data_IF_456885055383
#
_entry.id   IF_456885055383
#
_cell.length_a   1.000
_cell.length_b   1.000
_cell.length_c   1.000
_cell.angle_alpha   90.00
_cell.angle_beta   90.00
_cell.angle_gamma   90.00
#
_symmetry.space_group_name_H-M   'P 1'
#
loop_
_entity.id
_entity.type
_entity.pdbx_description
1 polymer ?
#
# COMPACT_ATOMS: atom_id res chain seq x y z
N UNK A 1 -11.72 35.27 2.44
CA UNK A 1 -11.42 33.69 2.15
C UNK A 1 -12.34 33.19 1.09
N UNK A 2 -12.11 32.52 -0.41
CA UNK A 2 -12.37 32.47 -1.17
C UNK A 2 -12.57 30.72 -1.46
N UNK A 3 -13.62 30.26 -2.19
CA UNK A 3 -13.72 28.84 -2.58
C UNK A 3 -12.40 28.13 -3.39
N UNK A 4 -11.71 28.75 -4.11
CA UNK A 4 -10.88 28.47 -4.92
C UNK A 4 -9.99 28.25 -3.84
N UNK A 5 -9.62 29.53 -3.04
CA UNK A 5 -8.48 29.11 -1.38
C UNK A 5 -8.92 27.74 -0.98
N UNK A 6 -10.38 27.86 -0.37
CA UNK A 6 -10.29 26.93 0.32
C UNK A 6 -10.43 24.97 -0.62
N UNK A 7 -10.67 25.06 -1.41
CA UNK A 7 -10.22 23.86 -2.70
C UNK A 7 -9.16 23.68 -2.60
N UNK A 8 -8.20 24.61 -2.47
CA UNK A 8 -6.89 24.00 -2.61
C UNK A 8 -5.93 23.71 -1.71
N UNK A 9 -6.68 23.92 -0.50
CA UNK A 9 -5.97 23.22 0.70
C UNK A 9 -6.35 21.83 1.36
N UNK A 10 -8.09 21.61 1.07
CA UNK A 10 -8.95 20.60 1.69
C UNK A 10 -8.92 19.93 0.64
N UNK A 11 -8.91 19.99 -0.59
CA UNK A 11 -8.68 18.11 -1.88
C UNK A 11 -7.31 18.10 -1.21
N UNK A 12 -6.01 18.22 -0.88
CA UNK A 12 -4.90 17.80 -1.05
C UNK A 12 -4.89 17.21 0.62
N UNK A 13 -5.88 17.73 1.21
CA UNK A 13 -5.20 17.14 3.00
C UNK A 13 -6.04 16.12 2.95
N UNK A 14 -7.16 15.28 1.72
CA UNK A 14 -6.89 13.69 2.08
C UNK A 14 -6.00 12.95 1.69
N UNK A 15 -5.08 13.82 0.84
CA UNK A 15 -3.80 13.20 -0.16
C UNK A 15 -2.64 13.27 1.16
N UNK A 16 -2.41 13.71 2.35
CA UNK A 16 -1.49 13.54 3.21
C UNK A 16 -0.87 15.28 3.34
N UNK A 17 -1.65 16.09 3.16
CA UNK A 17 -0.97 17.45 3.16
C UNK A 17 -1.03 17.59 4.63
N UNK A 18 0.63 18.74 4.95
CA UNK A 18 0.07 18.57 6.50
C UNK A 18 0.08 20.18 6.94
N UNK A 19 0.30 20.55 8.22
CA UNK A 19 0.29 22.15 8.38
C UNK A 19 1.05 23.05 7.78
N UNK A 20 2.42 22.45 7.57
CA UNK A 20 3.48 23.29 7.47
C UNK A 20 3.25 23.40 5.92
N UNK A 21 2.51 22.22 4.83
CA UNK A 21 2.47 22.57 3.73
C UNK A 21 1.35 23.06 3.53
N UNK A 22 0.47 22.98 4.19
CA UNK A 22 -1.03 24.14 4.04
C UNK A 22 -0.37 25.28 4.45
N UNK A 23 0.46 26.23 5.32
CA UNK A 23 0.56 27.01 5.41
C UNK A 23 1.49 27.74 4.24
N UNK A 24 2.29 27.05 3.54
CA UNK A 24 3.52 27.04 2.78
C UNK A 24 2.68 27.72 1.35
N UNK A 25 1.69 26.59 0.59
CA UNK A 25 0.90 26.79 -0.04
C UNK A 25 0.12 28.04 -0.52
N UNK A 26 -0.50 28.73 1.34
CA UNK A 26 -1.33 29.77 1.40
C UNK A 26 -0.64 30.56 1.14
N UNK A 27 0.53 31.16 1.69
CA UNK A 27 2.16 31.79 0.97
C UNK A 27 1.73 32.44 -0.20
N UNK A 28 1.80 31.14 -0.96
CA UNK A 28 2.22 31.15 -2.01
C UNK A 28 1.31 31.64 -3.49
N UNK A 29 -0.14 31.16 -2.28
CA UNK A 29 -0.99 31.37 -3.24
C UNK A 29 -2.13 33.03 -3.35
N UNK A 30 -1.63 33.05 -1.84
CA UNK A 30 -2.03 34.48 -1.86
C UNK A 30 -1.51 35.76 -1.75
N UNK A 31 0.26 35.14 -1.67
CA UNK A 31 1.53 36.20 -1.71
C UNK A 31 1.16 37.42 -1.16
N UNK A 32 1.97 38.50 -0.83
CA UNK A 32 2.38 39.34 0.15
C UNK A 32 0.85 39.85 0.53
N UNK A 33 -0.32 39.39 0.20
CA UNK A 33 -1.33 40.01 0.70
C UNK A 33 -1.38 39.55 2.39
N UNK A 34 -0.87 38.44 2.71
CA UNK A 34 -1.08 38.17 4.43
C UNK A 34 -0.19 38.12 4.51
N UNK A 35 0.67 38.03 6.17
CA UNK A 35 2.16 37.97 6.61
C UNK A 35 2.05 36.31 7.21
N UNK A 36 3.05 36.05 7.36
CA UNK A 36 3.18 34.35 7.94
C UNK A 36 2.69 34.41 9.10
N UNK A 37 2.19 35.02 10.16
CA UNK A 37 1.50 34.91 11.12
C UNK A 37 0.14 34.68 10.63
N UNK A 38 -0.98 35.22 9.81
CA UNK A 38 -1.97 35.01 9.20
C UNK A 38 -2.01 33.68 8.12
N UNK A 39 -1.41 33.50 8.00
CA UNK A 39 -1.09 32.38 7.10
C UNK A 39 -0.82 31.15 7.48
N UNK A 40 0.16 30.83 9.29
CA UNK A 40 -0.26 30.16 10.50
C UNK A 40 -1.45 30.37 10.84
N UNK A 41 -2.38 31.18 10.87
CA UNK A 41 -3.30 31.08 11.54
C UNK A 41 -4.48 30.36 10.56
N UNK A 42 -4.52 30.64 9.73
CA UNK A 42 -5.89 30.58 8.57
C UNK A 42 -5.20 28.64 8.51
N UNK A 43 -4.11 28.31 8.50
CA UNK A 43 -3.88 26.88 8.25
C UNK A 43 -4.37 25.88 9.71
N UNK A 44 -4.44 26.74 10.88
CA UNK A 44 -4.55 26.39 11.92
C UNK A 44 -6.18 26.47 12.06
N UNK A 45 -7.35 26.87 11.73
CA UNK A 45 -8.60 27.31 11.83
C UNK A 45 -8.86 25.86 10.64
N UNK A 46 -7.65 25.69 9.36
CA UNK A 46 -8.37 24.81 8.62
C UNK A 46 -8.19 23.44 9.37
N UNK A 47 -7.19 23.45 10.23
CA UNK A 47 -6.94 21.93 10.64
C UNK A 47 -8.18 21.81 12.01
N UNK A 48 -8.21 22.33 12.77
CA UNK A 48 -9.25 22.70 13.78
C UNK A 48 -10.88 22.42 13.24
N UNK A 49 -11.14 23.18 11.72
CA UNK A 49 -12.45 22.74 11.55
C UNK A 49 -12.51 20.85 11.03
N UNK A 50 -11.41 20.61 9.80
CA UNK A 50 -11.07 19.52 9.39
C UNK A 50 -11.34 18.01 11.06
N UNK A 51 -10.61 18.68 12.24
CA UNK A 51 -10.87 17.79 13.39
C UNK A 51 -12.04 17.98 13.49
N UNK A 52 -12.76 18.91 13.91
CA UNK A 52 -14.36 19.09 13.91
C UNK A 52 -15.09 18.51 13.63
N UNK A 53 -15.25 18.78 12.07
CA UNK A 53 -16.11 18.18 11.09
C UNK A 53 -15.99 16.73 10.85
N UNK A 54 -14.66 15.82 10.68
CA UNK A 54 -14.19 14.61 10.36
C UNK A 54 -13.16 14.06 11.30
N UNK A 55 -13.19 14.48 12.42
CA UNK A 55 -12.78 13.96 13.47
C UNK A 55 -12.48 12.09 13.17
N UNK A 56 -13.74 11.95 13.47
CA UNK A 56 -13.88 10.57 13.12
C UNK A 56 -13.06 9.61 12.07
N UNK A 57 -12.92 10.34 10.60
CA UNK A 57 -12.09 9.85 9.67
C UNK A 57 -10.88 9.73 10.07
N UNK A 58 -9.75 10.53 11.26
CA UNK A 58 -8.57 10.71 11.43
C UNK A 58 -8.29 9.23 12.17
N UNK A 59 -9.36 8.08 12.65
CA UNK A 59 -9.25 6.99 13.49
C UNK A 59 -9.34 6.37 12.01
N UNK A 60 -9.86 6.18 10.89
CA UNK A 60 -10.11 5.51 9.85
C UNK A 60 -8.75 5.90 9.17
N UNK A 61 -8.30 7.23 9.21
CA UNK A 61 -6.85 7.29 7.95
C UNK A 61 -5.49 6.62 9.13
N UNK A 62 -6.00 6.85 10.30
CA UNK A 62 -4.81 6.39 10.92
C UNK A 62 -4.35 4.55 11.50
N UNK A 63 -5.67 3.88 11.07
CA UNK A 63 -5.68 2.69 10.92
C UNK A 63 -5.01 1.94 10.02
N UNK A 64 -5.53 2.66 8.69
CA UNK A 64 -5.06 2.25 7.41
C UNK A 64 -3.44 2.50 7.47
N UNK A 65 -2.89 4.10 7.67
CA UNK A 65 -1.79 4.01 7.50
C UNK A 65 -0.62 3.19 8.72
N UNK A 66 -1.19 2.62 10.17
CA UNK A 66 -0.24 2.00 10.88
C UNK A 66 -0.20 0.69 10.25
N UNK A 67 -1.49 0.17 9.86
CA UNK A 67 -1.34 -1.25 9.02
C UNK A 67 -0.37 -1.39 8.08
N UNK A 68 -0.34 -0.02 6.99
CA UNK A 68 0.71 0.40 6.28
C UNK A 68 1.89 0.12 6.81
N UNK A 69 2.17 1.11 8.00
CA UNK A 69 3.01 0.87 8.60
C UNK A 69 3.91 -0.40 8.87
N UNK A 70 2.93 -1.26 9.59
CA UNK A 70 3.34 -2.67 10.47
C UNK A 70 3.88 -3.48 9.06
N UNK A 71 3.02 -3.71 7.77
CA UNK A 71 3.36 -4.37 6.82
C UNK A 71 4.80 -4.22 6.53
N UNK A 72 5.35 -2.70 6.03
CA UNK A 72 6.17 -2.50 5.60
C UNK A 72 7.22 -2.75 6.72
N UNK A 73 7.50 -2.49 8.24
CA UNK A 73 8.30 -2.43 8.71
C UNK A 73 8.88 -3.99 8.67
N UNK A 74 7.50 -5.18 8.77
CA UNK A 74 7.88 -6.22 8.44
C UNK A 74 8.67 -6.65 7.20
N UNK A 75 9.46 -5.82 6.49
CA UNK A 75 9.86 -6.20 5.07
C UNK A 75 8.75 -6.39 3.98
N UNK A 76 7.73 -6.09 4.58
CA UNK A 76 6.69 -6.54 3.09
C UNK A 76 6.04 -5.68 2.62
N UNK A 77 5.57 -5.62 1.29
CA UNK A 77 5.06 -5.01 0.54
C UNK A 77 3.25 -4.61 1.17
N UNK A 78 2.98 -3.64 0.60
CA UNK A 78 1.24 -3.16 1.41
C UNK A 78 0.25 -4.14 0.34
N UNK A 79 -0.47 -4.50 0.51
CA UNK A 79 -1.81 -5.63 -0.30
C UNK A 79 -2.99 -4.82 -0.60
N UNK A 80 -3.69 -4.69 -2.03
CA UNK A 80 -4.54 -3.91 -2.12
C UNK A 80 -5.10 -5.11 -2.94
N UNK A 81 -6.54 -5.38 -2.35
CA UNK A 81 -7.00 -6.66 -3.12
C UNK A 81 -7.95 -6.14 -3.47
N UNK A 82 -9.03 -6.46 -4.64
CA UNK A 82 -10.11 -6.19 -4.97
C UNK A 82 -10.60 -7.38 -6.29
N UNK A 83 -11.76 -7.55 -6.41
CA UNK A 83 -12.11 -8.34 -7.49
C UNK A 83 -11.63 -8.85 -8.94
N UNK A 84 -11.09 -7.49 -9.65
CA UNK A 84 -10.52 -7.45 -10.75
C UNK A 84 -9.02 -7.39 -10.82
N UNK A 85 -8.21 -6.74 -9.42
CA UNK A 85 -6.86 -6.54 -9.28
C UNK A 85 -6.78 -6.78 -7.94
N UNK A 86 -4.79 -6.96 -8.12
CA UNK A 86 -3.86 -6.50 -6.92
C UNK A 86 -3.02 -5.85 -7.16
N UNK A 87 -3.10 -4.70 -6.22
CA UNK A 87 -1.93 -3.76 -6.33
C UNK A 87 -0.88 -3.89 -4.64
N UNK A 88 0.24 -3.97 -5.48
CA UNK A 88 1.44 -4.07 -4.26
C UNK A 88 2.32 -2.41 -3.96
N UNK A 89 1.75 -2.19 -3.09
CA UNK A 89 2.57 -0.75 -2.66
C UNK A 89 3.77 -1.29 -2.32
N UNK A 90 4.87 -1.01 -2.93
CA UNK A 90 6.64 -1.67 -2.78
C UNK A 90 7.23 -0.20 -2.29
N UNK A 91 7.54 0.73 -1.73
CA UNK A 91 8.11 1.94 -1.80
C UNK A 91 9.40 1.20 -1.10
N UNK A 92 10.37 1.15 -1.93
CA UNK A 92 12.04 0.98 -1.37
C UNK A 92 12.45 3.26 -1.39
N UNK A 93 13.65 2.54 -0.20
CA UNK A 93 14.54 3.80 -0.13
C UNK A 93 15.97 3.86 -1.41
N UNK A 94 15.60 5.27 -1.44
CA UNK A 94 16.63 5.46 -2.68
C UNK A 94 17.79 5.83 -2.26
N UNK A 95 18.76 4.98 -2.58
CA UNK A 95 20.26 5.45 -2.34
C UNK A 95 21.29 6.77 -3.71
N UNK A 96 21.77 7.38 -3.01
CA UNK A 96 22.79 8.14 -3.89
C UNK A 96 24.02 7.53 -4.68
N UNK A 97 24.08 7.41 -5.85
CA UNK A 97 25.00 7.13 -6.14
C UNK A 97 25.45 8.06 -7.55
N UNK A 98 26.68 7.80 -7.94
CA UNK A 98 27.60 8.57 -8.92
C UNK A 98 28.28 8.35 -9.71
N UNK A 99 28.15 8.86 -10.82
CA UNK A 99 28.83 8.68 -12.32
C UNK A 99 29.57 9.64 -12.52
N UNK A 100 30.97 9.45 -13.03
CA UNK A 100 31.99 10.42 -13.49
C UNK A 100 31.60 10.60 -14.35
N UNK A 101 30.64 11.96 -15.43
CA UNK A 101 30.62 12.13 -16.70
C UNK A 101 31.58 13.08 -17.26
N UNK A 102 32.50 13.23 -18.81
CA UNK A 102 33.12 13.96 -19.09
C UNK A 102 32.09 15.42 -19.70
N UNK A 103 32.15 16.42 -19.71
CA UNK A 103 31.52 17.52 -20.31
C UNK A 103 32.24 17.91 -20.99
N UNK A 104 31.84 17.60 -22.36
CA UNK A 104 32.59 18.06 -23.44
C UNK A 104 32.59 19.79 -23.39
N UNK A 105 31.30 20.48 -23.32
CA UNK A 105 31.62 22.22 -22.89
C UNK A 105 32.79 22.49 -21.78
N UNK A 106 32.38 21.78 -20.65
CA UNK A 106 33.31 22.24 -19.73
C UNK A 106 34.97 21.75 -19.89
N UNK A 107 35.55 20.49 -20.41
CA UNK A 107 36.15 20.37 -20.68
C UNK A 107 36.68 19.32 -19.66
N UNK A 108 36.26 18.81 -18.49
CA UNK A 108 36.16 18.51 -17.54
C UNK A 108 35.47 17.44 -17.07
N UNK A 109 35.80 16.35 -15.75
CA UNK A 109 34.57 15.56 -15.32
C UNK A 109 33.91 15.88 -14.34
N UNK A 110 32.36 15.48 -14.34
CA UNK A 110 31.91 16.19 -13.68
C UNK A 110 31.00 14.92 -13.16
N UNK A 111 30.88 14.78 -11.60
CA UNK A 111 29.97 14.15 -10.60
C UNK A 111 28.51 14.28 -11.27
N UNK A 112 27.56 13.11 -11.50
CA UNK A 112 26.46 13.32 -11.49
C UNK A 112 25.82 11.99 -10.66
N UNK A 113 25.01 12.65 -10.01
CA UNK A 113 24.11 11.45 -9.11
C UNK A 113 23.41 11.58 -9.50
N UNK A 114 22.95 10.04 -9.07
CA UNK A 114 21.68 9.09 -9.61
C UNK A 114 20.76 8.79 -8.57
N UNK A 115 19.49 8.45 -8.10
CA UNK A 115 18.70 7.40 -6.84
C UNK A 115 18.63 6.49 -7.69
N UNK A 116 19.61 5.20 -6.91
CA UNK A 116 19.18 4.18 -7.18
C UNK A 116 18.59 3.22 -6.06
N UNK A 117 17.40 2.60 -6.41
CA UNK A 117 16.59 1.88 -5.05
C UNK A 117 17.28 0.92 -4.30
N UNK A 118 17.15 1.10 -3.31
CA UNK A 118 17.94 0.25 -2.30
C UNK A 118 16.69 -0.86 -1.62
N UNK A 119 17.43 -1.87 -0.89
CA UNK A 119 16.35 -3.19 -0.62
C UNK A 119 16.19 -2.62 1.16
N UNK A 120 16.81 -1.38 1.13
CA UNK A 120 15.38 -1.24 2.41
C UNK A 120 14.34 -0.69 2.28
N UNK A 121 13.16 -1.09 2.95
CA UNK A 121 12.12 -0.59 2.35
C UNK A 121 11.34 1.03 3.03
N UNK A 122 10.94 2.07 2.54
CA UNK A 122 10.08 2.96 2.92
C UNK A 122 9.31 3.32 3.79
N UNK A 123 9.41 2.76 5.17
CA UNK A 123 8.39 2.53 5.69
C UNK A 123 7.69 3.77 6.15
N UNK A 124 8.12 5.02 6.33
CA UNK A 124 7.70 6.32 6.03
C UNK A 124 6.60 6.22 4.90
N UNK A 125 7.51 6.61 3.71
CA UNK A 125 6.76 6.73 2.28
C UNK A 125 5.23 5.73 2.47
N UNK A 126 5.55 4.28 2.97
CA UNK A 126 4.40 3.58 3.16
C UNK A 126 3.33 3.77 4.27
N UNK A 127 3.70 4.55 5.49
CA UNK A 127 3.13 5.20 5.92
C UNK A 127 1.75 5.82 5.81
N UNK A 128 2.40 6.81 4.98
CA UNK A 128 1.79 8.52 4.86
C UNK A 128 0.63 7.98 3.45
N UNK A 129 1.45 7.19 2.42
CA UNK A 129 0.69 6.73 1.27
C UNK A 129 -0.34 5.88 1.38
N UNK A 130 -0.40 4.76 2.16
CA UNK A 130 -1.33 3.59 2.28
C UNK A 130 -2.97 3.87 2.63
N UNK A 131 -3.09 5.13 3.14
CA UNK A 131 -4.54 5.40 2.94
C UNK A 131 -5.10 6.35 1.81
N UNK A 132 -4.09 6.99 1.08
CA UNK A 132 -4.36 7.52 -0.32
C UNK A 132 -4.35 6.42 -1.16
N UNK A 133 -3.71 5.41 -1.21
CA UNK A 133 -3.13 4.18 -2.50
C UNK A 133 -4.32 3.60 -2.04
N UNK A 134 -5.33 3.31 -0.90
CA UNK A 134 -6.53 2.48 -0.69
C UNK A 134 -7.39 3.46 -1.20
N UNK A 135 -7.54 4.64 -1.22
CA UNK A 135 -8.72 5.48 -1.63
C UNK A 135 -9.34 5.49 -3.12
N UNK A 136 -7.69 5.69 -3.68
CA UNK A 136 -7.75 5.49 -5.00
C UNK A 136 -7.75 3.74 -5.46
N UNK A 137 -7.79 3.24 -5.27
CA UNK A 137 -8.16 1.78 -5.67
C UNK A 137 -9.34 1.45 -5.53
N UNK A 138 -10.17 1.92 -4.59
CA UNK A 138 -11.56 1.97 -4.13
C UNK A 138 -12.82 2.71 -5.65
N UNK A 139 -11.85 4.11 -5.44
CA UNK A 139 -12.37 4.99 -6.51
C UNK A 139 -12.41 4.30 -8.13
N UNK A 140 -11.09 3.65 -8.53
CA UNK A 140 -10.87 3.16 -9.63
C UNK A 140 -11.84 1.10 -9.84
N UNK A 141 -11.86 0.97 -8.64
CA UNK A 141 -12.98 -0.04 -8.73
C UNK A 141 -14.32 0.50 -9.05
N UNK A 142 -15.33 1.26 -8.26
CA UNK A 142 -16.26 1.49 -8.17
C UNK A 142 -16.00 2.65 -9.96
N UNK A 143 -15.47 3.11 -10.70
CA UNK A 143 -15.12 3.24 -11.80
C UNK A 143 -15.33 2.38 -12.57
N UNK A 144 -14.58 1.27 -12.37
CA UNK A 144 -14.68 0.04 -13.54
C UNK A 144 -16.03 -0.56 -13.10
N UNK A 145 -16.56 -0.44 -12.09
CA UNK A 145 -18.00 -1.33 -11.87
C UNK A 145 -19.15 -0.65 -12.81
N UNK A 146 -19.38 0.96 -12.46
CA UNK A 146 -19.86 1.74 -13.24
C UNK A 146 -19.93 1.52 -14.73
N UNK A 147 -18.40 1.80 -15.64
CA UNK A 147 -18.70 1.49 -16.79
C UNK A 147 -18.74 0.04 -17.17
N UNK A 148 -18.64 -1.43 -16.60
CA UNK A 148 -19.08 -2.60 -16.92
C UNK A 148 -20.93 -2.59 -16.69
N UNK A 149 -21.82 -2.09 -15.80
CA UNK A 149 -23.20 -1.75 -15.80
C UNK A 149 -23.26 -1.43 -17.11
N UNK A 150 -22.40 -0.04 -17.39
CA UNK A 150 -23.09 0.73 -18.96
C UNK A 150 -23.01 -0.15 -19.91
N UNK A 151 -21.48 -0.42 -20.21
CA UNK A 151 -21.28 -1.68 -21.19
C UNK A 151 -22.35 -2.55 -21.42
N UNK A 152 -22.95 -3.12 -20.43
CA UNK A 152 -23.84 -4.35 -20.26
C UNK A 152 -25.00 -3.71 -20.64
N UNK A 153 -25.30 -2.70 -20.47
CA UNK A 153 -26.31 -1.70 -21.21
C UNK A 153 -26.27 -1.44 -22.78
N UNK A 154 -25.26 -1.77 -23.33
CA UNK A 154 -24.83 -1.09 -24.60
C UNK A 154 -24.59 0.21 -25.00
N UNK A 155 -24.65 1.03 -24.03
CA UNK A 155 -24.35 2.38 -23.41
C UNK A 155 -22.77 2.66 -23.74
N UNK A 156 -22.71 4.07 -24.42
CA UNK A 156 -21.71 4.13 -25.14
C UNK A 156 -20.61 4.66 -24.06
N UNK A 157 -19.47 4.59 -23.37
CA UNK A 157 -18.93 5.57 -22.31
C UNK A 157 -17.72 5.97 -22.40
N UNK A 158 -17.21 6.99 -21.94
CA UNK A 158 -16.04 7.39 -21.81
C UNK A 158 -15.59 7.98 -20.43
N UNK A 159 -14.34 7.16 -19.67
CA UNK A 159 -14.22 7.71 -18.18
C UNK A 159 -12.62 8.72 -18.40
N UNK A 160 -12.64 9.51 -17.17
CA UNK A 160 -11.51 9.83 -16.54
C UNK A 160 -11.60 10.39 -14.89
N UNK A 161 -10.74 9.17 -14.55
CA UNK A 161 -11.06 9.12 -13.01
C UNK A 161 -12.28 8.54 -12.73
N UNK A 162 -13.16 9.55 -11.69
CA UNK A 162 -14.31 9.72 -11.24
C UNK A 162 -15.00 10.59 -12.26
N UNK A 163 -15.11 11.24 -13.58
CA UNK A 163 -16.05 11.34 -14.06
C UNK A 163 -16.10 10.96 -15.47
N UNK A 164 -17.49 10.49 -15.48
CA UNK A 164 -18.57 9.96 -16.55
C UNK A 164 -18.62 10.30 -17.76
N UNK A 165 -17.99 9.79 -18.90
CA UNK A 165 -18.97 10.94 -19.91
C UNK A 165 -19.56 9.99 -21.22
N UNK A 166 -20.99 10.29 -21.30
CA UNK A 166 -21.53 9.49 -22.32
C UNK A 166 -22.53 10.05 -22.76
N UNK A 167 -23.50 10.03 -24.06
CA UNK A 167 -24.25 11.04 -24.94
C UNK A 167 -25.82 10.97 -24.63
N UNK A 168 -26.12 12.15 -24.26
CA UNK A 168 -27.09 13.12 -23.76
C UNK A 168 -27.94 12.21 -23.38
N UNK A 169 -29.08 11.34 -24.28
CA UNK A 169 -29.80 10.56 -24.28
C UNK A 169 -29.57 9.61 -22.94
N UNK A 170 -28.56 9.33 -22.69
CA UNK A 170 -28.17 8.27 -21.21
C UNK A 170 -27.43 8.68 -20.20
N UNK A 171 -27.38 10.46 -19.98
CA UNK A 171 -26.66 11.00 -19.43
C UNK A 171 -27.77 10.44 -17.73
N UNK A 172 -28.92 10.09 -17.55
CA UNK A 172 -29.56 9.60 -16.52
C UNK A 172 -29.31 8.58 -15.99
N UNK A 173 -28.67 7.70 -17.06
CA UNK A 173 -28.51 6.39 -17.09
C UNK A 173 -27.33 6.30 -16.08
N UNK A 174 -26.07 6.75 -16.17
CA UNK A 174 -24.99 6.92 -15.35
C UNK A 174 -25.33 7.37 -13.72
N UNK A 175 -26.16 8.41 -13.62
CA UNK A 175 -26.76 8.39 -12.14
C UNK A 175 -26.72 7.22 -11.86
N UNK A 176 -27.75 6.56 -12.06
CA UNK A 176 -28.50 5.14 -11.74
C UNK A 176 -27.42 4.25 -11.40
N UNK A 177 -26.84 4.01 -12.31
CA UNK A 177 -25.37 3.12 -12.27
C UNK A 177 -24.17 3.27 -11.17
N UNK A 178 -23.93 4.32 -11.24
CA UNK A 178 -23.28 5.01 -9.91
C UNK A 178 -23.77 4.63 -8.42
N UNK A 179 -25.18 5.07 -8.43
CA UNK A 179 -25.95 4.62 -6.95
C UNK A 179 -26.05 3.46 -6.80
N UNK A 180 -26.01 2.65 -8.20
CA UNK A 180 -26.45 1.16 -7.98
C UNK A 180 -25.00 0.27 -7.53
N UNK A 181 -23.80 1.26 -7.60
CA UNK A 181 -22.25 -0.02 -7.27
C UNK A 181 -22.40 0.67 -6.29
N UNK A 182 -22.44 1.85 -5.15
CA UNK A 182 -22.86 2.27 -4.16
C UNK A 182 -23.65 0.89 -2.94
N UNK A 183 -24.13 0.56 -3.77
CA UNK A 183 -25.25 -0.19 -2.92
C UNK A 183 -24.98 -1.70 -3.45
N UNK A 184 -24.28 -2.29 -4.18
CA UNK A 184 -23.54 -3.35 -3.89
C UNK A 184 -22.37 -3.75 -4.15
N UNK A 185 -21.77 -2.75 -3.40
CA UNK A 185 -20.35 -2.59 -2.83
C UNK A 185 -20.39 -3.18 -1.17
N UNK A 186 -19.55 -4.17 -0.94
CA UNK A 186 -19.40 -5.33 0.16
C UNK A 186 -19.50 -4.12 1.69
N UNK A 187 -19.96 -4.77 2.50
CA UNK A 187 -20.03 -3.65 4.00
C UNK A 187 -18.22 -2.87 3.98
N UNK A 188 -18.43 -1.80 4.44
CA UNK A 188 -17.30 -0.90 4.98
C UNK A 188 -16.14 -1.98 6.00
N UNK A 189 -17.25 -3.04 7.01
CA UNK A 189 -16.22 -3.43 7.64
C UNK A 189 -15.54 -4.69 7.33
N UNK A 190 -16.41 -5.15 6.50
CA UNK A 190 -15.64 -6.34 5.39
C UNK A 190 -14.75 -6.19 4.46
N UNK A 191 -14.53 -4.69 3.56
CA UNK A 191 -13.59 -4.12 3.24
C UNK A 191 -12.29 -3.94 4.13
N UNK A 192 -12.41 -3.43 4.99
CA UNK A 192 -11.65 -3.37 5.92
C UNK A 192 -10.72 -3.88 6.92
N UNK A 193 -12.02 -5.73 7.15
CA UNK A 193 -11.25 -6.85 7.74
C UNK A 193 -10.49 -7.64 6.75
N UNK A 194 -11.14 -7.11 5.37
CA UNK A 194 -10.21 -7.96 4.26
C UNK A 194 -8.67 -7.27 3.79
N UNK A 195 -8.77 -5.70 4.47
CA UNK A 195 -7.55 -5.37 3.81
C UNK A 195 -6.48 -5.34 5.05
N UNK A 196 -6.88 -5.74 6.27
CA UNK A 196 -6.45 -6.00 7.83
C UNK A 196 -5.78 -7.24 7.42
N UNK A 197 -6.71 -8.49 6.83
CA UNK A 197 -6.18 -9.90 6.97
C UNK A 197 -5.17 -10.10 5.53
N UNK A 198 -5.57 -9.41 4.67
CA UNK A 198 -4.81 -8.95 3.42
C UNK A 198 -3.17 -8.85 3.75
N UNK A 199 -3.10 -7.57 4.43
CA UNK A 199 -1.74 -7.41 5.38
C UNK A 199 -1.06 -7.79 6.42
N UNK A 200 -0.82 -7.12 7.34
CA UNK A 200 -0.07 -7.98 8.29
C UNK A 200 -0.54 -9.20 8.46
N UNK A 201 -1.13 -9.93 8.21
CA UNK A 201 -1.52 -11.39 8.10
C UNK A 201 -1.45 -12.42 6.89
N UNK A 202 -1.21 -11.55 5.65
CA UNK A 202 -1.31 -12.32 4.12
C UNK A 202 0.05 -13.00 3.77
N UNK A 203 1.36 -12.49 3.79
CA UNK A 203 2.22 -12.71 3.63
C UNK A 203 3.15 -13.58 4.44
N UNK A 204 2.56 -14.60 5.27
CA UNK A 204 2.31 -15.28 6.02
C UNK A 204 2.37 -16.48 5.06
N UNK A 205 0.85 -16.37 4.49
CA UNK A 205 0.41 -17.95 3.65
C UNK A 205 0.93 -17.72 1.88
N UNK A 206 1.64 -16.40 1.96
CA UNK A 206 2.15 -16.37 0.21
C UNK A 206 3.70 -16.49 0.63
N UNK A 207 4.04 -17.18 1.85
CA UNK A 207 5.77 -17.44 1.77
C UNK A 207 5.89 -19.02 1.26
N UNK A 208 5.65 -18.99 0.21
CA UNK A 208 6.62 -19.67 -0.77
C UNK A 208 7.94 -20.43 -0.17
N UNK A 209 7.99 -21.31 0.69
CA UNK A 209 8.21 -21.52 1.90
C UNK A 209 9.58 -21.41 1.67
N UNK A 210 10.49 -20.52 2.93
CA UNK A 210 11.43 -20.16 3.26
C UNK A 210 13.23 -20.84 2.51
N UNK A 211 12.68 -22.45 2.09
CA UNK A 211 13.46 -22.92 0.81
C UNK A 211 13.47 -22.17 -0.21
N UNK A 212 12.61 -21.72 -0.75
CA UNK A 212 12.47 -21.30 -2.70
C UNK A 212 13.42 -19.55 -2.49
N UNK A 213 12.82 -18.56 -1.62
CA UNK A 213 13.28 -17.66 -1.59
C UNK A 213 14.79 -17.65 -1.16
N UNK A 214 15.72 -18.74 -0.28
CA UNK A 214 16.93 -18.36 -0.14
C UNK A 214 17.67 -19.30 -0.71
N UNK A 215 16.99 -20.49 -1.56
CA UNK A 215 17.33 -20.66 -3.07
C UNK A 215 17.86 -19.66 -3.83
N UNK A 216 16.58 -19.04 -4.71
CA UNK A 216 16.06 -18.34 -5.50
C UNK A 216 17.44 -16.92 -5.59
N UNK A 217 17.78 -16.36 -4.49
CA UNK A 217 18.26 -15.42 -3.68
C UNK A 217 20.10 -16.11 -4.11
N UNK A 218 20.43 -17.15 -3.24
CA UNK A 218 21.70 -18.23 -3.59
C UNK A 218 21.87 -18.06 -4.62
N UNK A 219 20.91 -18.55 -5.71
CA UNK A 219 21.00 -18.61 -7.77
C UNK A 219 21.25 -17.39 -7.87
N UNK A 220 20.68 -16.15 -7.89
CA UNK A 220 21.29 -15.04 -8.14
C UNK A 220 22.53 -14.57 -7.92
N UNK A 221 23.14 -14.62 -6.46
CA UNK A 221 24.50 -14.40 -6.05
C UNK A 221 25.27 -15.27 -6.67
N UNK A 222 24.95 -16.43 -7.12
CA UNK A 222 26.11 -17.43 -7.62
C UNK A 222 26.03 -17.34 -9.27
N UNK A 223 24.96 -16.76 -9.68
CA UNK A 223 25.11 -16.03 -11.13
C UNK A 223 25.80 -14.98 -11.56
N UNK A 224 25.43 -13.76 -10.11
CA UNK A 224 26.41 -12.16 -9.80
C UNK A 224 27.48 -12.85 -9.92
N UNK A 225 27.71 -13.40 -8.85
CA UNK A 225 29.31 -13.96 -8.79
C UNK A 225 29.99 -14.88 -9.65
N UNK A 226 29.61 -15.85 -10.41
CA UNK A 226 30.53 -16.40 -11.79
C UNK A 226 30.23 -15.46 -12.67
N UNK A 227 29.41 -14.72 -12.81
CA UNK A 227 29.58 -13.31 -13.90
C UNK A 227 30.56 -12.67 -13.62
N UNK A 228 31.11 -12.67 -12.20
CA UNK A 228 32.03 -11.28 -11.93
C UNK A 228 33.44 -12.15 -11.58
N UNK A 229 33.72 -13.26 -11.91
CA UNK A 229 35.02 -14.07 -11.90
C UNK A 229 35.85 -13.58 -13.53
N UNK A 230 36.42 -12.53 -13.30
CA UNK A 230 37.77 -12.48 -13.79
C UNK A 230 38.55 -12.61 -12.91
N UNK A 231 40.14 -13.11 -13.54
CA UNK A 231 41.03 -13.65 -13.01
C UNK A 231 41.97 -13.08 -11.59
N UNK A 232 40.95 -12.88 -10.46
CA UNK A 232 41.95 -12.76 -9.37
C UNK A 232 40.55 -13.09 -8.42
N UNK A 233 41.11 -14.47 -7.33
CA UNK A 233 41.89 -14.82 -6.64
C UNK A 233 41.28 -15.95 -5.42
N UNK A 234 42.58 -16.87 -5.66
CA UNK A 234 42.03 -18.25 -4.94
C UNK A 234 42.23 -18.16 -3.00
N UNK A 235 42.42 -16.82 -2.71
CA UNK A 235 42.69 -16.94 -1.23
C UNK A 235 41.42 -16.47 -0.81
N UNK A 236 40.32 -15.45 -1.42
CA UNK A 236 39.24 -14.68 -0.82
C UNK A 236 38.15 -16.48 -0.67
N UNK A 237 38.42 -17.05 -2.08
CA UNK A 237 37.46 -18.29 -1.16
C UNK A 237 37.32 -19.43 -0.02
N UNK A 238 38.63 -19.48 0.44
CA UNK A 238 38.49 -20.32 1.77
C UNK A 238 37.86 -18.84 3.02
N UNK A 239 37.84 -17.41 2.44
CA UNK A 239 37.53 -16.74 3.90
C UNK A 239 35.58 -16.78 2.83
N UNK A 240 35.67 -17.07 1.72
CA UNK A 240 34.39 -16.96 1.67
C UNK A 240 33.49 -18.40 2.35
N UNK A 241 34.05 -19.66 1.96
CA UNK A 241 33.63 -20.33 2.08
C UNK A 241 33.31 -20.66 3.58
N UNK A 242 34.20 -20.23 4.44
CA UNK A 242 34.42 -19.67 6.13
C UNK A 242 32.79 -19.04 6.60
N UNK A 243 32.82 -18.14 5.64
CA UNK A 243 31.23 -17.07 5.92
C UNK A 243 30.24 -17.93 5.50
N UNK A 244 30.51 -18.60 4.00
CA UNK A 244 29.47 -19.58 3.59
C UNK A 244 28.38 -20.52 4.60
N UNK A 245 29.01 -21.25 5.52
CA UNK A 245 29.44 -21.84 6.71
C UNK A 245 28.58 -21.26 7.99
N UNK A 246 28.84 -19.89 8.07
CA UNK A 246 28.40 -18.95 8.99
C UNK A 246 27.15 -18.03 8.34
N UNK A 247 26.88 -18.28 7.52
CA UNK A 247 25.55 -17.34 6.92
C UNK A 247 24.77 -19.11 6.88
N UNK A 248 24.99 -19.70 6.49
CA UNK A 248 23.89 -21.30 6.84
C UNK A 248 23.41 -21.48 8.09
N UNK A 249 22.99 -20.61 8.61
CA UNK A 249 21.96 -20.76 10.21
C UNK A 249 21.04 -22.39 9.73
N UNK A 250 20.54 -23.50 9.68
CA UNK A 250 20.00 -24.22 9.07
C UNK A 250 19.33 -24.41 10.60
N UNK A 251 18.05 -23.98 10.25
CA UNK A 251 16.67 -24.02 11.81
C UNK A 251 16.98 -25.58 11.93
N UNK A 252 16.83 -25.80 12.86
CA UNK A 252 17.04 -27.01 13.42
C UNK A 252 15.58 -27.88 13.11
N UNK A 253 15.59 -29.52 12.37
CA UNK A 253 14.19 -30.24 12.66
C UNK A 253 13.13 -29.39 13.06
N UNK A 254 13.31 -29.54 14.34
CA UNK A 254 12.51 -28.75 15.55
C UNK A 254 11.87 -27.35 15.52
N UNK A 255 12.86 -26.30 15.25
CA UNK A 255 12.23 -25.29 14.85
C UNK A 255 11.35 -25.01 13.67
N UNK A 256 11.84 -25.72 13.04
CA UNK A 256 10.94 -26.03 11.41
C UNK A 256 10.00 -26.14 12.04
N UNK A 257 9.50 -27.62 12.58
CA UNK A 257 8.52 -28.34 13.33
C UNK A 257 7.53 -26.70 14.39
N UNK A 258 7.92 -26.58 15.40
CA UNK A 258 7.22 -25.25 15.92
C UNK A 258 6.85 -24.56 14.74
N UNK A 259 7.76 -23.77 13.82
CA UNK A 259 7.09 -22.62 13.05
C UNK A 259 6.21 -23.13 12.26
N UNK A 260 6.07 -24.68 11.68
CA UNK A 260 4.82 -24.67 11.29
C UNK A 260 3.83 -25.05 11.44
N UNK A 261 4.23 -25.32 13.13
CA UNK A 261 2.72 -25.48 14.22
C UNK A 261 2.23 -24.02 14.38
N UNK A 262 3.02 -22.80 14.90
CA UNK A 262 2.99 -21.74 14.99
C UNK A 262 2.04 -20.78 13.64
N UNK A 263 2.20 -21.38 12.48
CA UNK A 263 2.09 -21.10 11.16
C UNK A 263 1.05 -21.86 10.98
N UNK A 264 0.01 -23.07 11.37
CA UNK A 264 -1.23 -23.17 11.24
C UNK A 264 -2.16 -22.68 12.08
N UNK A 265 -1.77 -22.56 13.45
CA UNK A 265 -2.62 -21.75 14.13
C UNK A 265 -2.94 -20.52 13.46
N UNK A 266 -2.07 -19.85 13.20
CA UNK A 266 -2.40 -18.43 12.22
C UNK A 266 -2.76 -18.61 11.59
N UNK A 267 -3.33 -19.68 10.09
CA UNK A 267 -3.98 -19.67 9.38
C UNK A 267 -5.32 -20.23 9.92
N UNK A 268 -5.82 -20.76 11.08
CA UNK A 268 -7.20 -21.46 11.54
C UNK A 268 -7.96 -19.76 12.13
N UNK A 269 -6.70 -19.16 13.12
CA UNK A 269 -7.20 -17.86 13.84
C UNK A 269 -7.65 -17.06 12.36
N UNK A 270 -6.99 -16.95 11.25
CA UNK A 270 -7.54 -16.41 9.89
C UNK A 270 -8.47 -16.92 9.34
N UNK A 271 -8.65 -18.23 9.55
CA UNK A 271 -9.79 -18.73 8.37
C UNK A 271 -11.11 -18.42 9.40
N UNK A 272 -11.10 -18.37 10.63
CA UNK A 272 -12.06 -17.94 11.53
C UNK A 272 -12.66 -16.98 11.59
N UNK A 273 -11.90 -15.63 11.15
CA UNK A 273 -12.57 -14.65 10.62
C UNK A 273 -13.18 -14.20 9.96
N UNK A 274 -14.26 -14.42 9.71
CA UNK A 274 -15.55 -13.94 8.87
C UNK A 274 -15.07 -12.45 9.19
N UNK A 275 -14.85 -11.82 7.68
CA UNK A 275 -14.71 -10.62 7.08
C UNK A 275 -15.83 -9.87 7.47
N UNK A 276 -16.95 -10.23 7.77
CA UNK A 276 -18.53 -9.27 7.43
C UNK A 276 -18.35 -9.34 9.59
N UNK A 277 -17.73 -9.67 10.18
CA UNK A 277 -18.04 -10.15 12.15
C UNK A 277 -16.86 -8.90 12.06
N UNK A 278 -16.99 -8.13 13.20
CA UNK A 278 -16.01 -7.57 13.98
C UNK A 278 -14.58 -8.49 14.49
N UNK A 279 -13.50 -8.25 14.02
CA UNK A 279 -12.67 -8.55 14.97
C UNK A 279 -12.67 -8.75 16.04
N UNK A 280 -12.07 -9.44 17.01
CA UNK A 280 -12.14 -9.34 18.46
C UNK A 280 -10.80 -8.21 18.87
N UNK A 281 -10.48 -7.36 20.00
CA UNK A 281 -9.46 -6.55 19.25
C UNK A 281 -8.39 -7.60 20.45
N UNK A 282 -8.35 -8.65 21.53
CA UNK A 282 -7.62 -9.33 21.68
C UNK A 282 -6.70 -10.19 20.74
N UNK A 283 -7.52 -10.45 19.73
CA UNK A 283 -6.95 -11.71 18.29
C UNK A 283 -6.69 -10.88 17.59
N UNK A 284 -6.83 -9.05 17.05
CA UNK A 284 -6.40 -8.19 16.47
C UNK A 284 -5.10 -7.75 17.01
N UNK A 285 -4.75 -7.49 18.35
CA UNK A 285 -3.80 -7.40 19.04
C UNK A 285 -2.89 -9.10 19.07
N UNK A 286 -3.02 -10.06 19.43
CA UNK A 286 -2.26 -10.79 19.47
C UNK A 286 -1.50 -11.17 17.61
N UNK A 287 -2.58 -10.91 16.98
CA UNK A 287 -2.10 -11.16 15.35
C UNK A 287 -1.12 -9.97 14.51
N UNK A 288 -1.33 -8.66 15.41
CA UNK A 288 -0.32 -7.66 15.13
C UNK A 288 1.43 -7.30 16.09
N UNK A 289 1.05 -8.34 17.13
CA UNK A 289 2.01 -8.54 17.83
C UNK A 289 2.77 -9.75 17.29
N UNK A 290 2.56 -11.12 16.99
CA UNK A 290 3.26 -12.00 16.30
C UNK A 290 3.54 -12.16 15.33
N UNK A 291 3.34 -10.75 14.28
CA UNK A 291 3.59 -10.14 13.39
C UNK A 291 4.94 -9.36 12.90
N UNK A 292 5.09 -8.52 14.30
CA UNK A 292 6.52 -8.33 14.46
C UNK A 292 7.38 -8.73 14.27
N UNK A 293 8.27 -8.21 13.28
CA UNK A 293 9.71 -8.90 12.73
C UNK A 293 10.42 -9.70 13.89
N UNK A 294 10.74 -10.71 13.73
CA UNK A 294 11.24 -11.85 14.90
C UNK A 294 12.79 -11.62 14.29
N UNK A 295 14.04 -10.91 15.05
CA UNK A 295 15.47 -10.26 14.50
C UNK A 295 15.80 -11.16 13.51
N UNK A 296 16.09 -10.47 12.17
CA UNK A 296 17.15 -11.40 11.48
C UNK A 296 17.79 -12.54 12.18
N UNK A 297 17.50 -13.81 12.08
CA UNK A 297 18.08 -14.79 12.74
C UNK A 297 19.43 -15.17 12.03
N UNK A 298 20.02 -14.41 11.04
CA UNK A 298 21.41 -13.93 11.00
C UNK A 298 22.44 -13.12 11.47
N UNK A 299 21.66 -11.93 12.11
CA UNK A 299 21.87 -11.08 12.68
C UNK A 299 22.07 -11.03 14.39
N UNK A 300 21.00 -11.72 15.07
CA UNK A 300 20.74 -12.28 16.51
C UNK A 300 20.98 -11.09 17.33
N UNK A 301 20.63 -9.55 16.44
CA UNK A 301 20.50 -8.56 17.44
C UNK A 301 19.10 -8.39 17.83
N UNK A 302 18.81 -8.92 19.29
CA UNK A 302 17.35 -8.01 19.66
C UNK A 302 17.17 -6.76 19.87
N UNK A 303 15.83 -6.25 19.39
CA UNK A 303 15.53 -5.30 19.14
C UNK A 303 15.91 -4.16 20.15
N UNK A 304 16.64 -2.72 20.11
CA UNK A 304 16.72 -2.15 20.62
C UNK A 304 15.04 -1.41 21.45
N UNK A 305 15.54 -1.36 22.61
CA UNK A 305 13.92 -1.04 23.77
C UNK A 305 13.35 0.09 23.07
N UNK A 306 14.01 0.83 22.60
CA UNK A 306 13.54 1.99 21.53
C UNK A 306 12.36 1.67 20.34
N UNK A 307 13.20 0.76 19.54
CA UNK A 307 12.39 -0.26 18.55
C UNK A 307 11.16 -0.68 19.02
N UNK A 308 11.13 -1.54 19.95
CA UNK A 308 10.46 -2.07 20.45
C UNK A 308 9.16 -1.28 20.68
N UNK A 309 9.68 -0.39 22.03
CA UNK A 309 8.74 0.77 22.38
C UNK A 309 7.22 1.41 20.82
N UNK A 310 8.55 1.71 19.91
CA UNK A 310 7.52 2.16 19.07
C UNK A 310 6.86 1.10 18.25
N UNK A 311 7.08 -0.16 18.36
CA UNK A 311 6.23 -1.40 17.74
C UNK A 311 4.72 -1.12 18.56
N UNK A 312 4.86 -1.37 20.01
CA UNK A 312 3.71 -1.29 20.68
C UNK A 312 3.56 -0.21 20.76
N UNK A 313 3.28 0.89 21.16
CA UNK A 313 2.60 2.62 20.27
C UNK A 313 1.93 2.35 19.29
N UNK A 314 2.70 1.43 18.08
CA UNK A 314 1.77 1.54 17.35
C UNK A 314 0.77 0.40 16.67
N UNK A 315 0.82 -0.93 17.41
CA UNK A 315 0.28 -1.52 17.84
C UNK A 315 -1.47 -0.91 18.49
N UNK A 316 -1.01 -0.66 19.74
CA UNK A 316 -2.17 0.10 20.72
C UNK A 316 -2.35 1.25 19.66
N UNK A 317 -2.16 1.99 18.98
CA UNK A 317 -2.77 2.96 18.31
C UNK A 317 -3.57 2.18 17.09
N UNK A 318 -3.22 1.56 16.51
CA UNK A 318 -4.20 0.50 15.64
C UNK A 318 -6.03 -0.26 16.21
N UNK A 319 -5.29 -0.82 17.66
CA UNK A 319 -6.39 -1.63 18.33
C UNK A 319 -7.55 -0.27 18.18
N UNK A 320 -7.08 1.22 19.12
CA UNK A 320 -7.71 1.72 19.17
C UNK A 320 -8.35 2.77 18.07
N UNK A 321 -8.04 2.73 17.28
CA UNK A 321 -8.10 3.09 15.78
C UNK A 321 -9.18 2.07 15.31
N UNK A 322 -8.83 0.91 15.23
CA UNK A 322 -9.60 -0.19 14.72
C UNK A 322 -11.21 -0.08 15.40
N UNK A 323 -10.84 -0.30 16.76
CA UNK A 323 -12.38 0.04 17.77
C UNK A 323 -13.29 1.37 17.67
N UNK A 324 -12.24 2.47 17.59
CA UNK A 324 -13.36 3.70 16.96
C UNK A 324 -13.91 3.36 15.37
N UNK A 325 -13.38 2.57 14.53
CA UNK A 325 -13.79 2.62 13.24
C UNK A 325 -15.14 1.90 13.70
N UNK A 326 -15.08 0.16 14.19
CA UNK A 326 -16.07 -0.54 14.64
C UNK A 326 -17.02 -0.31 15.78
N UNK A 327 -16.74 0.98 16.18
CA UNK A 327 -17.95 1.34 17.34
C UNK A 327 -19.08 2.34 16.37
N UNK A 328 -18.12 2.78 15.10
CA UNK A 328 -18.78 3.66 14.17
C UNK A 328 -19.35 3.15 13.36
N UNK A 329 -18.53 2.10 13.18
CA UNK A 329 -20.03 1.37 11.93
C UNK A 329 -20.99 0.34 12.52
N UNK A 330 -20.67 -0.07 13.21
CA UNK A 330 -21.84 -0.94 13.73
C UNK A 330 -22.69 -0.55 14.94
N UNK A 331 -22.17 0.68 15.40
CA UNK A 331 -23.10 0.87 16.43
C UNK A 331 -22.37 0.53 17.72
N UNK A 332 -22.52 1.40 18.78
CA UNK A 332 -21.78 1.29 20.32
C UNK A 332 -22.73 -0.14 20.94
N UNK A 333 -23.52 -0.64 20.67
CA UNK A 333 -24.86 -1.55 21.04
C UNK A 333 -24.30 -2.96 20.60
N UNK A 334 -23.53 -2.92 19.21
CA UNK A 334 -23.60 -3.84 18.68
C UNK A 334 -22.17 -4.53 19.07
N UNK A 335 -21.30 -3.87 19.58
CA UNK A 335 -19.81 -4.06 20.00
C UNK A 335 -19.82 -5.25 20.90
N UNK A 336 -19.11 -6.40 20.67
CA UNK A 336 -19.02 -7.56 21.69
C UNK A 336 -18.34 -6.82 23.21
N UNK A 337 -18.89 -6.86 23.83
CA UNK A 337 -18.71 -6.87 25.58
C UNK A 337 -17.79 -7.58 25.50
N UNK A 338 -15.95 -7.23 26.08
CA UNK A 338 -14.98 -7.57 26.37
C UNK A 338 -15.29 -8.52 27.78
N UNK A 339 -15.70 -9.48 27.80
CA UNK A 339 -16.13 -10.55 28.97
C UNK A 339 -17.02 -11.91 28.68
N UNK A 340 -17.39 -11.94 27.29
CA UNK A 340 -18.28 -13.51 26.81
C UNK A 340 -17.07 -13.75 26.28
N UNK A 341 -16.40 -14.41 27.01
CA UNK A 341 -15.55 -15.27 26.87
C UNK A 341 -15.94 -17.01 26.49
N UNK A 342 -16.87 -16.94 25.63
CA UNK A 342 -17.09 -18.04 24.55
C UNK A 342 -15.48 -19.13 23.94
N UNK A 343 -14.89 -19.40 25.20
CA UNK A 343 -13.89 -20.06 24.60
C UNK A 343 -13.44 -20.27 23.35
N UNK A 344 -12.38 -20.53 22.91
CA UNK A 344 -11.73 -20.40 21.53
C UNK A 344 -12.47 -21.84 21.12
N UNK A 345 -12.37 -22.91 22.07
CA UNK A 345 -12.89 -24.07 21.84
C UNK A 345 -14.49 -24.39 21.68
N UNK A 346 -15.64 -23.58 22.18
CA UNK A 346 -17.17 -23.72 21.89
C UNK A 346 -17.41 -23.18 20.83
N UNK A 347 -16.73 -22.00 19.88
CA UNK A 347 -16.39 -21.13 18.93
C UNK A 347 -16.24 -22.18 17.21
N UNK A 348 -15.35 -23.11 17.69
CA UNK A 348 -14.79 -24.54 17.18
C UNK A 348 -15.08 -25.38 16.62
N UNK A 349 -16.11 -25.75 17.60
CA UNK A 349 -17.20 -26.58 18.15
C UNK A 349 -18.40 -26.12 16.82
N UNK A 350 -18.75 -24.86 16.75
CA UNK A 350 -19.95 -24.96 16.25
C UNK A 350 -19.84 -24.58 14.72
N UNK A 351 -18.81 -23.93 14.24
CA UNK A 351 -18.58 -23.60 12.58
C UNK A 351 -18.07 -24.71 11.88
N UNK A 352 -17.42 -25.61 12.62
CA UNK A 352 -16.97 -27.34 11.48
C UNK A 352 -18.62 -27.92 11.27
N UNK A 353 -19.12 -27.48 11.97
CA UNK A 353 -20.91 -28.64 11.66
C UNK A 353 -21.31 -27.76 10.51
N UNK A 354 -20.87 -26.43 9.97
CA UNK A 354 -22.14 -25.97 9.16
C UNK A 354 -21.56 -25.80 7.52
N UNK A 355 -20.47 -26.16 6.88
CA UNK A 355 -19.95 -25.89 5.88
C UNK A 355 -19.53 -27.00 5.37
N UNK A 356 -20.44 -28.30 4.88
CA UNK A 356 -20.44 -28.69 3.45
C UNK A 356 -21.27 -27.99 2.41
N UNK A 357 -20.04 -27.21 1.52
CA UNK A 357 -20.95 -26.47 0.30
C UNK A 357 -19.95 -26.51 -0.67
N UNK A 358 -19.23 -27.27 -1.08
CA UNK A 358 -18.89 -27.00 -3.24
C UNK A 358 -17.64 -26.04 -3.12
N UNK A 359 -16.61 -26.52 -3.03
CA UNK A 359 -15.38 -25.58 -3.57
C UNK A 359 -15.40 -25.45 -5.57
N UNK A 360 -15.55 -24.70 -6.33
CA UNK A 360 -15.80 -24.39 -7.41
C UNK A 360 -14.50 -23.88 -7.89
N UNK A 361 -13.53 -24.81 -8.60
CA UNK A 361 -11.79 -24.53 -8.97
C UNK A 361 -12.09 -23.65 -10.28
N UNK A 362 -11.31 -22.27 -9.96
CA UNK A 362 -11.41 -21.44 -10.83
C UNK A 362 -9.43 -21.13 -11.46
N UNK A 363 -9.11 -21.46 -12.45
CA UNK A 363 -7.79 -21.37 -13.02
C UNK A 363 -7.03 -20.05 -12.82
N UNK A 364 -6.10 -19.84 -12.21
CA UNK A 364 -5.11 -18.85 -12.89
C UNK A 364 -4.87 -18.17 -14.34
N UNK A 365 -4.79 -16.66 -13.86
CA UNK A 365 -3.85 -15.95 -15.35
C UNK A 365 -3.91 -14.80 -14.77
N UNK A 366 -1.64 -14.87 -14.81
CA UNK A 366 -1.03 -13.75 -14.34
C UNK A 366 -1.47 -12.55 -15.57
N UNK A 367 -1.56 -11.22 -14.66
CA UNK A 367 -1.28 -10.28 -16.11
C UNK A 367 -0.84 -9.14 -14.99
N UNK A 368 0.76 -9.03 -14.60
CA UNK A 368 1.53 -8.14 -13.77
C UNK A 368 1.31 -7.09 -14.45
N UNK A 369 0.90 -5.98 -14.38
CA UNK A 369 0.85 -4.57 -14.64
C UNK A 369 1.57 -3.82 -13.64
N UNK A 370 3.14 -3.29 -13.98
CA UNK A 370 3.65 -2.93 -13.62
C UNK A 370 3.14 -1.18 -13.57
N UNK A 371 2.81 -0.44 -12.21
CA UNK A 371 2.30 0.93 -12.49
C UNK A 371 4.40 1.78 -12.11
N UNK A 372 3.61 3.03 -13.59
CA UNK A 372 5.20 3.67 -13.56
C UNK A 372 4.64 4.62 -12.64
N UNK A 373 6.21 5.26 -11.98
CA UNK A 373 6.29 6.26 -10.77
C UNK A 373 5.38 7.65 -11.40
N UNK A 374 3.91 8.00 -10.46
CA UNK A 374 3.93 8.82 -10.57
C UNK A 374 4.38 9.87 -8.97
N UNK A 375 5.39 10.32 -9.38
CA UNK A 375 5.92 11.30 -8.71
C UNK A 375 5.48 12.45 -9.42
N UNK A 376 4.59 13.47 -8.23
CA UNK A 376 3.94 14.60 -8.11
C UNK A 376 4.56 15.15 -8.08
N UNK A 377 5.63 16.15 -9.04
CA UNK A 377 5.65 17.13 -9.55
C UNK A 377 4.77 18.10 -9.20
N UNK A 378 4.78 19.40 -8.43
CA UNK A 378 4.02 19.89 -7.67
C UNK A 378 3.33 20.78 -9.20
N UNK A 379 2.02 21.55 -8.09
CA UNK A 379 1.25 22.47 -8.90
C UNK A 379 2.18 23.97 -8.97
N UNK A 380 3.09 23.77 -10.23
CA UNK A 380 4.03 24.93 -10.21
C UNK A 380 2.92 25.40 -11.18
N UNK A 381 3.04 26.76 -11.42
CA UNK A 381 2.53 27.32 -12.82
C UNK A 381 3.30 27.38 -14.12
N UNK A 382 3.33 27.20 -14.84
CA UNK A 382 4.24 27.35 -16.00
C UNK A 382 4.88 28.54 -16.12
N UNK A 383 6.02 28.48 -16.15
CA UNK A 383 7.15 29.44 -16.64
C UNK A 383 7.28 29.56 -18.10
N UNK A 384 6.57 30.66 -18.42
CA UNK A 384 6.80 31.41 -19.76
C UNK A 384 8.13 31.46 -20.45
N UNK A 385 8.64 30.26 -21.02
CA UNK A 385 9.70 30.40 -21.81
C UNK A 385 8.98 30.15 -23.01
N UNK A 386 9.03 30.96 -23.79
CA UNK A 386 8.93 31.10 -25.15
C UNK A 386 10.30 30.41 -26.04
N UNK A 387 9.78 29.84 -26.39
CA UNK A 387 10.98 28.97 -27.98
C UNK A 387 10.60 28.36 -28.43
N UNK A 388 10.10 28.40 -29.48
CA UNK A 388 9.73 27.40 -30.86
C UNK A 388 10.46 26.56 -31.23
N UNK A 389 10.20 25.05 -30.97
CA UNK A 389 10.34 23.96 -31.46
C UNK A 389 10.34 23.78 -32.70
N UNK A 390 11.56 23.84 -33.45
CA UNK A 390 11.38 23.26 -35.00
C UNK A 390 11.37 22.02 -35.21
N UNK A 391 10.62 20.79 -34.36
CA UNK A 391 11.21 19.57 -34.94
C UNK A 391 10.23 18.59 -36.08
N UNK A 392 11.04 18.04 -37.17
CA UNK A 392 10.36 17.30 -38.04
C UNK A 392 9.12 16.60 -37.81
N UNK A 393 8.24 17.30 -39.17
CA UNK A 393 6.72 16.65 -39.21
C UNK A 393 6.49 15.20 -39.52
N UNK A 394 7.83 14.59 -39.91
CA UNK A 394 7.23 12.95 -40.75
C UNK A 394 8.21 12.43 -39.61
N UNK A 395 8.39 12.52 -38.14
CA UNK A 395 9.09 11.49 -37.50
C UNK A 395 7.68 10.62 -36.34
N UNK A 396 6.39 11.23 -36.52
CA UNK A 396 4.76 10.76 -36.02
C UNK A 396 3.98 9.99 -37.16
N UNK A 397 4.07 8.70 -37.62
CA UNK A 397 3.56 8.06 -37.91
C UNK A 397 2.69 6.97 -36.75
N UNK A 398 1.85 6.72 -36.41
CA UNK A 398 0.92 5.99 -35.79
C UNK A 398 0.80 4.48 -36.06
N UNK A 399 1.62 3.34 -35.68
CA UNK A 399 1.39 2.23 -36.05
C UNK A 399 -0.17 1.93 -35.69
N UNK A 400 -1.32 2.10 -36.65
CA UNK A 400 -2.68 1.27 -35.87
C UNK A 400 -2.85 0.13 -36.49
N UNK A 401 -2.83 -1.19 -35.92
CA UNK A 401 -3.24 -2.13 -36.10
C UNK A 401 -4.61 -2.23 -35.81
N UNK A 402 -5.14 -2.54 -36.58
CA UNK A 402 -6.79 -3.17 -36.72
C UNK A 402 -6.81 -4.51 -36.29
N UNK A 403 -7.62 -4.70 -35.30
CA UNK A 403 -7.58 -5.90 -34.71
C UNK A 403 -9.01 -6.75 -35.25
N UNK A 404 -8.99 -7.29 -36.23
CA UNK A 404 -10.04 -8.36 -36.91
C UNK A 404 -10.27 -9.61 -35.54
N UNK A 405 -11.45 -9.96 -34.55
CA UNK A 405 -11.60 -11.17 -34.46
C UNK A 405 -12.12 -12.31 -35.35
N UNK A 406 -10.90 -12.97 -35.26
CA UNK A 406 -11.58 -14.64 -36.70
C UNK A 406 -12.91 -14.86 -36.78
N UNK A 407 -13.11 -15.35 -37.80
CA UNK A 407 -14.54 -16.04 -37.92
C UNK A 407 -14.24 -17.73 -37.85
#
# INVERSE_FOLDING_TARGET
MTRKVVKSIFMPKIYGKTYKTTRDDLANKIGNELKDEDCSTVAKLCFDFKKDKYGHFEHFIKLLQNIGWLTSSAGRPVLYQIDYFTIYQDYMCSETDRVWVHDNKNKGKRPISFRIPSFKKDTWKSYVATFVNFIHQRDAYIAMQVVLQLLNMGIPIYTVHDNFITTPGYSEKIAKCYSNVFQMMESHLSIINKFILNNPFYPLLDRRHPKIEHNDLLIAREEIASASKTKEKKEDEKKTKKRRKESQILLSQEDLKKYDREWWELCDLIQLVNPNNVIPLNELQVVLEKNMPVCDPSIGVEWSPAKKKSWQERISSTIGAYESFTKRICGEKNYPEDGENGSLNQVLTRNILRNDGNLVQCREGDNVLRSGDLRGDGYGNPSQVDREYKGDPNLLKPVIREYRPNE
#
